data_IF_478815644161
#
_entry.id   IF_478815644161
#
_cell.length_a   1.000
_cell.length_b   1.000
_cell.length_c   1.000
_cell.angle_alpha   90.00
_cell.angle_beta   90.00
_cell.angle_gamma   90.00
#
_symmetry.space_group_name_H-M   'P 1'
#
loop_
_entity.id
_entity.type
_entity.pdbx_description
1 polymer ?
#
# COMPACT_ATOMS: atom_id res chain seq x y z
N UNK A 1 3.64 -11.57 1.78
CA UNK A 1 3.15 -10.27 2.06
C UNK A 1 1.40 -10.48 1.12
N UNK A 2 0.73 -10.90 1.95
CA UNK A 2 -0.65 -11.04 1.12
C UNK A 2 -1.06 -10.22 0.76
N UNK A 3 -2.21 -10.05 -0.58
CA UNK A 3 -3.09 -8.92 -0.54
C UNK A 3 -3.59 -8.81 0.33
N UNK A 4 -4.28 -9.21 1.46
CA UNK A 4 -4.80 -8.51 2.08
C UNK A 4 -4.31 -7.56 3.47
N UNK A 5 -3.23 -7.74 2.90
CA UNK A 5 -2.60 -6.98 4.42
C UNK A 5 -2.19 -5.78 3.07
N UNK A 6 -2.37 -5.69 1.72
CA UNK A 6 -2.22 -4.41 1.27
C UNK A 6 -3.63 -3.73 0.83
N UNK A 7 -4.36 -4.31 0.58
CA UNK A 7 -5.49 -3.82 0.93
C UNK A 7 -5.67 -3.30 2.14
N UNK A 8 -5.42 -3.84 3.56
CA UNK A 8 -6.09 -3.42 4.89
C UNK A 8 -5.42 -2.44 5.75
N UNK A 9 -3.78 -3.25 5.54
CA UNK A 9 -2.29 -2.73 6.66
C UNK A 9 -1.87 -1.58 5.78
N UNK A 10 -1.39 -1.48 5.00
CA UNK A 10 -0.24 -1.23 4.22
C UNK A 10 -0.99 -0.08 3.65
N UNK A 11 -0.45 1.01 3.62
CA UNK A 11 -0.16 2.49 3.04
C UNK A 11 0.15 2.29 1.48
N UNK A 12 0.36 3.80 1.02
CA UNK A 12 0.98 3.57 -0.18
C UNK A 12 2.52 3.23 -0.51
N UNK A 13 2.82 2.86 0.29
CA UNK A 13 4.66 2.31 0.68
C UNK A 13 4.27 1.20 2.23
N UNK A 14 5.43 0.97 2.18
CA UNK A 14 5.86 -0.26 3.53
C UNK A 14 7.25 0.56 3.79
N UNK A 15 7.81 0.74 5.05
CA UNK A 15 8.91 0.73 5.99
C UNK A 15 8.64 -0.89 6.37
N UNK A 16 10.31 -1.40 5.78
CA UNK A 16 9.99 -3.09 5.78
C UNK A 16 10.84 -2.69 7.41
N UNK A 17 11.63 -2.03 7.91
CA UNK A 17 12.28 -1.64 9.23
C UNK A 17 11.40 -1.47 10.07
N UNK A 18 10.43 -1.37 10.14
CA UNK A 18 9.32 -0.57 11.01
C UNK A 18 7.79 -1.57 11.58
N UNK A 19 7.93 -1.92 10.16
CA UNK A 19 6.79 -3.01 10.03
C UNK A 19 6.27 -4.55 10.49
N UNK A 20 5.57 -4.94 10.98
CA UNK A 20 5.77 -6.28 11.40
C UNK A 20 5.16 -7.46 10.47
N UNK A 21 6.15 -7.78 9.79
CA UNK A 21 5.87 -8.82 8.19
C UNK A 21 5.65 -10.46 8.99
N UNK A 22 4.42 -10.96 8.50
CA UNK A 22 4.46 -12.32 8.72
C UNK A 22 6.04 -13.42 8.92
N UNK A 23 6.38 -14.13 9.30
CA UNK A 23 7.76 -14.64 9.67
C UNK A 23 7.39 -16.50 8.91
N UNK A 24 7.77 -17.06 7.56
CA UNK A 24 8.14 -18.11 6.71
C UNK A 24 9.31 -18.81 7.48
N UNK A 25 8.78 -19.97 8.92
CA UNK A 25 9.90 -20.31 9.23
C UNK A 25 10.32 -21.86 8.37
N UNK A 26 9.82 -22.25 7.49
CA UNK A 26 10.57 -22.91 6.37
C UNK A 26 11.92 -22.63 5.68
N UNK A 27 12.95 -22.94 6.03
CA UNK A 27 14.26 -22.16 5.24
C UNK A 27 14.32 -23.10 4.31
N UNK A 28 13.69 -24.24 4.07
CA UNK A 28 13.77 -25.36 2.50
C UNK A 28 13.40 -24.37 1.04
N UNK A 29 12.14 -24.18 2.07
CA UNK A 29 11.28 -22.97 1.08
C UNK A 29 12.16 -21.72 0.56
N UNK A 30 13.44 -20.96 1.60
CA UNK A 30 14.02 -19.56 1.14
C UNK A 30 14.64 -19.98 0.16
N UNK A 31 15.48 -20.74 0.49
CA UNK A 31 16.35 -20.98 -0.07
C UNK A 31 15.96 -21.06 -2.14
N UNK A 32 15.06 -21.80 -2.55
CA UNK A 32 14.41 -21.58 -3.92
C UNK A 32 14.19 -20.61 -4.26
N UNK A 33 13.56 -19.36 -3.40
CA UNK A 33 13.04 -18.75 -3.70
C UNK A 33 13.97 -17.32 -3.92
N UNK A 34 14.88 -17.23 -3.70
CA UNK A 34 16.10 -16.07 -3.41
C UNK A 34 16.09 -14.88 -4.41
N UNK A 35 15.65 -15.98 -5.33
CA UNK A 35 15.54 -14.51 -6.72
C UNK A 35 14.42 -13.90 -7.07
N UNK A 36 13.21 -14.28 -5.93
CA UNK A 36 11.88 -13.54 -5.48
C UNK A 36 11.79 -12.66 -4.56
N UNK A 37 12.84 -12.32 -4.06
CA UNK A 37 13.12 -11.21 -2.78
C UNK A 37 12.70 -9.83 -3.45
N UNK A 38 12.12 -9.11 -2.50
CA UNK A 38 11.48 -7.97 -2.89
C UNK A 38 12.73 -7.17 -2.33
N UNK A 39 12.94 -5.88 -2.84
CA UNK A 39 14.02 -4.85 -2.45
C UNK A 39 13.23 -3.49 -2.49
N UNK A 40 14.19 -2.42 -2.34
CA UNK A 40 13.61 -1.39 -2.05
C UNK A 40 13.10 -0.67 -3.66
N UNK A 41 12.08 0.33 -3.52
CA UNK A 41 11.28 0.79 -4.87
C UNK A 41 10.56 -0.42 -5.84
N UNK A 42 10.65 -1.63 -5.06
CA UNK A 42 9.53 -2.89 -5.60
C UNK A 42 8.20 -1.75 -5.90
N UNK A 43 7.50 -2.45 -6.11
CA UNK A 43 5.43 -2.27 -5.87
C UNK A 43 4.79 -3.68 -6.18
N UNK A 44 4.30 -3.76 -4.66
CA UNK A 44 3.81 -4.84 -4.67
C UNK A 44 1.97 -4.47 -4.70
N UNK A 45 1.38 -4.69 -6.01
CA UNK A 45 -0.34 -4.86 -5.94
C UNK A 45 -0.61 -6.05 -5.94
N UNK A 46 -2.17 -5.63 -5.15
CA UNK A 46 -3.46 -6.44 -4.73
C UNK A 46 -3.33 -7.20 -6.39
N UNK A 47 -3.53 -8.26 -6.82
CA UNK A 47 -4.15 -8.28 -8.03
C UNK A 47 -5.29 -9.13 -8.00
N UNK A 48 -6.06 -9.07 -6.44
CA UNK A 48 -7.96 -9.62 -6.80
C UNK A 48 -7.95 -8.95 -5.43
N UNK A 49 -9.27 -8.36 -5.61
CA UNK A 49 -10.35 -7.95 -4.10
C UNK A 49 -11.94 -8.10 -4.23
N UNK A 50 -12.85 -8.14 -4.05
CA UNK A 50 -14.19 -8.27 -3.28
C UNK A 50 -14.61 -6.42 -3.79
N UNK A 51 -13.98 -5.71 -4.08
CA UNK A 51 -14.46 -4.33 -4.18
C UNK A 51 -13.52 -3.49 -5.40
N UNK A 52 -14.11 -1.94 -5.53
CA UNK A 52 -12.91 -1.46 -6.53
C UNK A 52 -11.43 -1.34 -6.09
N UNK A 53 -10.94 -1.83 -5.28
CA UNK A 53 -9.68 -2.03 -4.48
C UNK A 53 -8.70 -2.48 -5.16
N UNK A 54 -9.12 -3.56 -6.21
CA UNK A 54 -8.12 -4.48 -7.17
C UNK A 54 -6.89 -3.45 -7.36
N UNK A 55 -5.97 -3.51 -7.54
CA UNK A 55 -4.61 -2.98 -7.65
C UNK A 55 -4.61 -1.82 -7.19
N UNK A 56 -4.91 -2.09 -6.20
CA UNK A 56 -4.06 -1.28 -4.92
C UNK A 56 -3.14 -1.84 -4.33
N UNK A 57 -1.64 -0.81 -4.59
CA UNK A 57 -0.91 -0.87 -4.52
C UNK A 57 0.33 -0.21 -2.73
N UNK A 58 1.70 -1.17 -3.08
CA UNK A 58 2.11 -0.64 -1.81
C UNK A 58 4.16 -0.81 -2.12
N UNK A 59 4.61 0.45 -2.04
CA UNK A 59 6.07 0.45 -2.58
C UNK A 59 7.23 0.01 -1.36
N UNK A 60 7.98 -0.79 -1.44
CA UNK A 60 8.83 -1.01 -0.44
C UNK A 60 9.99 -0.47 -0.15
N UNK A 61 10.25 -0.17 0.90
CA UNK A 61 11.04 1.19 1.66
C UNK A 61 11.55 0.53 2.56
N UNK A 62 13.33 0.75 2.88
CA UNK A 62 13.99 0.06 4.44
C UNK A 62 14.08 -1.05 4.27
N UNK A 63 14.38 -1.82 3.42
CA UNK A 63 14.21 -3.36 2.97
C UNK A 63 16.00 -3.48 4.50
N UNK A 64 16.55 -3.43 3.97
CA UNK A 64 17.74 -2.93 4.63
C UNK A 64 18.30 -4.67 5.17
N UNK A 65 18.29 -5.80 4.29
CA UNK A 65 18.73 -7.27 3.95
C UNK A 65 17.94 -8.06 4.98
N UNK A 66 16.10 -7.39 5.23
CA UNK A 66 15.44 -8.31 5.14
C UNK A 66 15.04 -8.38 4.22
N UNK A 67 14.81 -10.02 4.34
CA UNK A 67 14.15 -11.21 2.93
C UNK A 67 12.77 -10.89 2.93
N UNK A 68 12.30 -10.19 1.94
CA UNK A 68 10.74 -10.02 2.00
C UNK A 68 10.15 -10.77 0.99
N UNK A 69 9.03 -11.59 0.97
CA UNK A 69 8.81 -12.41 -0.27
C UNK A 69 7.23 -12.09 -0.49
N UNK A 70 6.66 -12.31 -1.74
CA UNK A 70 5.49 -12.33 -2.28
C UNK A 70 4.56 -12.92 -1.36
N UNK A 71 3.11 -12.52 -1.33
CA UNK A 71 2.37 -13.88 -0.80
C UNK A 71 1.06 -14.24 -2.16
N UNK A 72 -0.11 -14.47 -1.33
CA UNK A 72 -0.56 -15.35 -2.63
C UNK A 72 -1.89 -13.80 -3.26
N UNK A 73 -1.96 -13.78 -4.53
CA UNK A 73 -2.77 -12.55 -5.00
C UNK A 73 -1.81 -11.75 -5.04
N UNK A 74 -0.69 -10.94 -5.33
CA UNK A 74 0.01 -10.45 -5.02
C UNK A 74 1.06 -10.09 -6.60
N UNK A 75 1.08 -9.06 -7.11
CA UNK A 75 2.06 -8.95 -8.01
C UNK A 75 3.21 -8.02 -7.61
N UNK A 76 4.59 -8.66 -7.79
CA UNK A 76 5.79 -7.65 -7.67
C UNK A 76 5.69 -6.59 -9.34
N UNK A 77 6.47 -5.24 -8.85
CA UNK A 77 6.38 -4.83 -10.08
C UNK A 77 7.51 -4.28 -9.84
N UNK A 78 9.15 -4.62 -10.17
CA UNK A 78 10.27 -4.14 -9.71
C UNK A 78 10.38 -3.07 -11.27
N UNK A 79 10.75 -1.51 -11.10
CA UNK A 79 10.70 -0.31 -11.93
C UNK A 79 12.05 -0.84 -12.57
N UNK A 80 12.35 -0.82 -13.87
CA UNK A 80 13.34 -0.90 -14.66
C UNK A 80 14.77 0.70 -14.27
N UNK A 81 13.99 1.72 -13.88
CA UNK A 81 14.79 2.74 -13.30
C UNK A 81 14.59 2.75 -12.06
N UNK A 82 15.60 3.66 -10.94
CA UNK A 82 15.47 4.55 -10.47
C UNK A 82 14.38 5.20 -9.88
N UNK A 83 13.43 5.12 -9.00
CA UNK A 83 12.30 6.33 -8.94
C UNK A 83 12.67 7.25 -7.12
N UNK A 84 12.49 8.21 -7.40
CA UNK A 84 11.83 8.98 -5.99
C UNK A 84 11.29 8.07 -4.56
N UNK A 85 11.58 7.93 -3.12
CA UNK A 85 10.75 7.11 -2.38
C UNK A 85 9.38 7.27 -2.56
N UNK A 86 8.69 6.14 -2.22
CA UNK A 86 7.31 6.97 -2.12
C UNK A 86 6.77 6.99 -3.71
N UNK A 87 7.37 7.39 -4.22
CA UNK A 87 6.73 8.63 -5.58
C UNK A 87 5.42 7.54 -6.10
N UNK A 88 6.32 6.21 -6.42
CA UNK A 88 5.40 5.36 -6.99
C UNK A 88 4.76 4.69 -6.46
N UNK A 89 4.52 4.61 -5.24
CA UNK A 89 3.01 3.98 -4.45
C UNK A 89 1.95 4.69 -4.25
N UNK A 90 2.27 5.89 -4.35
CA UNK A 90 1.61 7.22 -4.31
C UNK A 90 1.16 7.04 -5.44
N UNK A 91 1.45 7.16 -6.58
CA UNK A 91 1.45 7.79 -7.98
C UNK A 91 0.19 6.46 -8.45
N UNK A 92 0.51 5.43 -8.15
CA UNK A 92 -0.06 4.53 -8.53
C UNK A 92 -1.67 3.88 -8.14
N UNK A 93 -1.51 4.76 -6.88
CA UNK A 93 -2.50 4.57 -6.20
C UNK A 93 -3.62 6.10 -6.03
N UNK A 94 -2.88 6.71 -7.11
CA UNK A 94 -3.85 8.29 -7.44
C UNK A 94 -5.31 8.17 -8.66
N UNK A 95 -6.17 8.05 -7.97
CA UNK A 95 -6.98 8.53 -9.38
C UNK A 95 -6.61 8.32 -10.99
N UNK A 96 -5.68 9.23 -11.59
CA UNK A 96 -5.31 9.09 -13.22
C UNK A 96 -4.50 7.52 -12.97
N UNK A 97 -3.91 6.94 -12.12
CA UNK A 97 -3.55 5.60 -12.42
C UNK A 97 -4.67 4.52 -12.45
N UNK A 98 -5.01 4.41 -10.95
CA UNK A 98 -6.31 3.27 -10.85
C UNK A 98 -7.30 3.58 -12.19
N UNK A 99 -7.80 4.93 -12.68
CA UNK A 99 -8.68 4.65 -13.60
C UNK A 99 -8.37 3.91 -15.04
N UNK A 100 -7.07 4.05 -15.24
CA UNK A 100 -6.76 2.87 -16.33
C UNK A 100 -6.69 1.52 -16.10
N UNK A 101 -6.62 1.24 -14.99
CA UNK A 101 -6.63 -0.08 -14.35
C UNK A 101 -8.37 -0.61 -14.67
N UNK A 102 -9.42 0.02 -14.25
CA UNK A 102 -10.50 -0.26 -14.36
C UNK A 102 -11.16 -0.69 -15.23
N UNK A 103 -10.76 -0.29 -17.19
CA UNK A 103 -11.72 -0.96 -17.87
C UNK A 103 -10.62 -2.50 -18.20
N UNK A 104 -9.33 -2.80 -17.53
CA UNK A 104 -8.75 -3.76 -17.37
C UNK A 104 -8.94 -5.10 -16.97
N UNK A 105 -10.06 -4.69 -15.38
CA UNK A 105 -9.81 -5.73 -14.34
C UNK A 105 -11.24 -6.51 -15.32
N UNK A 106 -11.60 -7.68 -14.34
CA UNK A 106 -12.13 -9.15 -15.00
C UNK A 106 -12.49 -9.58 -13.36
N UNK A 107 -13.94 -10.20 -13.84
CA UNK A 107 -14.56 -10.76 -12.60
C UNK A 107 -15.90 -9.98 -12.20
N UNK A 108 -16.57 -10.88 -11.85
CA UNK A 108 -18.07 -10.06 -11.66
C UNK A 108 -18.27 -10.02 -9.83
N UNK A 109 -18.04 -11.18 -9.17
CA UNK A 109 -17.88 -11.14 -7.37
C UNK A 109 -16.17 -10.95 -6.90
N UNK A 110 -15.58 -11.29 -7.28
CA UNK A 110 -14.24 -11.38 -7.12
C UNK A 110 -13.36 -10.33 -8.60
N UNK A 111 -13.31 -9.68 -8.49
CA UNK A 111 -12.34 -9.02 -9.82
C UNK A 111 -11.15 -8.88 -9.83
N UNK A 112 -10.45 -9.18 -10.48
CA UNK A 112 -8.79 -9.34 -10.90
C UNK A 112 -8.28 -7.97 -11.89
N UNK A 113 -6.68 -7.96 -11.54
CA UNK A 113 -5.95 -7.50 -12.55
C UNK A 113 -4.78 -8.29 -13.05
N UNK A 114 -4.67 -8.72 -13.86
CA UNK A 114 -3.51 -9.39 -14.94
C UNK A 114 -2.16 -8.68 -14.76
N UNK A 115 -1.04 -9.10 -14.85
CA UNK A 115 -0.18 -8.96 -15.20
C UNK A 115 0.58 -8.48 -16.17
N UNK A 116 -0.22 -8.57 -17.45
CA UNK A 116 -0.43 -8.39 -18.93
C UNK A 116 -0.67 -6.58 -18.88
N UNK A 117 -2.25 -6.40 -18.14
CA UNK A 117 -3.17 -5.30 -18.40
C UNK A 117 -2.06 -4.34 -17.74
N UNK A 118 -1.30 -4.35 -16.57
CA UNK A 118 -0.40 -3.79 -16.09
C UNK A 118 0.34 -3.31 -16.94
N UNK A 119 0.84 -4.09 -17.82
CA UNK A 119 1.91 -3.40 -18.53
C UNK A 119 1.33 -2.68 -19.95
N UNK A 120 -0.33 -2.63 -20.10
CA UNK A 120 -0.86 -2.01 -21.34
C UNK A 120 -1.43 -0.59 -20.55
N UNK A 121 -1.11 -0.19 -19.29
CA UNK A 121 -1.04 1.02 -18.92
C UNK A 121 -0.02 2.24 -19.47
N UNK A 122 -0.25 2.90 -19.01
CA UNK A 122 0.86 4.46 -19.11
C UNK A 122 1.07 5.21 -18.05
N UNK A 123 2.65 5.77 -17.50
CA UNK A 123 2.56 6.12 -16.55
C UNK A 123 3.52 7.80 -17.11
N UNK A 124 2.48 8.80 -16.60
CA UNK A 124 3.01 10.09 -16.99
C UNK A 124 3.86 10.71 -16.01
N UNK A 125 4.99 10.96 -15.79
CA UNK A 125 5.24 11.58 -14.67
C UNK A 125 6.73 12.35 -14.81
N UNK A 126 7.13 13.22 -13.50
CA UNK A 126 8.21 14.06 -13.86
C UNK A 126 9.30 13.26 -14.28
N UNK A 127 10.71 13.99 -15.23
CA UNK A 127 11.28 13.34 -15.18
C UNK A 127 13.13 13.42 -14.20
N UNK A 128 12.35 14.13 -13.09
CA UNK A 128 13.36 14.68 -12.42
C UNK A 128 13.16 13.52 -11.09
N UNK A 129 14.36 13.04 -10.94
CA UNK A 129 14.29 12.40 -9.45
C UNK A 129 14.26 12.91 -8.21
N UNK A 130 14.69 14.31 -8.05
CA UNK A 130 14.60 15.37 -7.21
C UNK A 130 13.09 15.91 -6.90
N UNK A 131 12.53 16.18 -8.18
CA UNK A 131 10.75 16.08 -8.31
C UNK A 131 9.84 15.21 -7.76
N UNK A 132 10.37 14.22 -8.22
CA UNK A 132 9.84 13.20 -7.47
C UNK A 132 9.75 12.77 -6.19
N UNK A 133 10.94 13.12 -5.30
CA UNK A 133 11.36 12.97 -3.87
C UNK A 133 10.37 14.11 -3.34
N UNK A 134 10.60 15.28 -3.55
CA UNK A 134 9.99 16.33 -3.18
C UNK A 134 7.74 16.28 -3.42
N UNK A 135 7.74 15.87 -3.97
CA UNK A 135 6.48 15.10 -4.40
C UNK A 135 6.16 13.87 -3.25
N UNK A 136 6.92 12.76 -3.15
CA UNK A 136 7.31 11.85 -2.10
C UNK A 136 7.14 12.62 -0.94
N UNK A 137 7.83 13.12 -0.48
CA UNK A 137 7.81 13.79 0.80
C UNK A 137 6.70 14.45 1.02
N UNK A 138 6.00 15.35 0.27
CA UNK A 138 4.93 16.43 0.43
C UNK A 138 3.63 15.42 1.29
N UNK A 139 3.58 14.67 0.25
CA UNK A 139 2.29 13.35 0.63
C UNK A 139 2.46 13.05 1.91
N UNK A 140 3.42 12.12 2.43
CA UNK A 140 4.14 11.33 3.08
C UNK A 140 3.57 12.72 4.42
N UNK A 141 4.31 13.87 4.30
CA UNK A 141 3.52 14.80 5.28
C UNK A 141 2.57 14.89 5.27
N UNK A 142 1.31 15.28 4.54
CA UNK A 142 -0.06 15.26 4.51
C UNK A 142 -0.47 13.80 4.96
N UNK A 143 -0.37 12.97 4.59
CA UNK A 143 -0.34 11.72 5.28
C UNK A 143 -0.63 11.65 6.88
N UNK A 144 0.55 12.36 7.24
CA UNK A 144 1.13 12.39 8.71
C UNK A 144 0.17 13.34 9.29
N UNK A 145 0.02 14.79 9.12
CA UNK A 145 -0.60 15.56 9.45
C UNK A 145 -2.71 15.23 9.69
N UNK A 146 -2.80 14.62 8.76
CA UNK A 146 -3.93 14.10 8.49
C UNK A 146 -4.52 12.89 9.68
N UNK A 147 -3.22 11.86 9.84
CA UNK A 147 -3.64 10.66 11.11
C UNK A 147 -3.59 11.72 12.61
N UNK A 148 -2.70 12.71 12.85
CA UNK A 148 -2.35 13.36 13.84
C UNK A 148 -3.52 13.95 13.95
N UNK A 149 -4.48 14.29 12.90
CA UNK A 149 -5.33 15.60 13.31
C UNK A 149 -6.69 14.52 13.58
N UNK A 150 -6.65 12.99 13.14
CA UNK A 150 -7.98 12.02 13.09
C UNK A 150 -7.47 11.66 14.50
N UNK A 151 -6.46 11.49 14.77
CA UNK A 151 -6.67 10.97 16.11
C UNK A 151 -6.68 11.95 17.13
N UNK A 152 -6.45 13.06 17.12
CA UNK A 152 -7.20 14.62 17.81
C UNK A 152 -8.37 14.17 18.14
N UNK A 153 -9.05 14.26 17.18
CA UNK A 153 -10.43 14.34 16.82
C UNK A 153 -11.03 12.91 17.55
N UNK A 154 -10.75 11.68 17.04
CA UNK A 154 -10.70 10.40 17.93
C UNK A 154 -10.81 10.70 19.62
N UNK A 155 -9.51 11.25 20.09
CA UNK A 155 -9.24 11.36 21.66
C UNK A 155 -10.17 12.44 22.07
N UNK A 156 -11.45 13.67 21.55
CA UNK A 156 -12.15 14.61 21.81
C UNK A 156 -13.66 13.65 21.58
N UNK A 157 -13.70 13.31 20.92
CA UNK A 157 -15.05 12.14 20.35
C UNK A 157 -14.88 11.12 21.55
N UNK A 158 -14.36 10.07 22.19
CA UNK A 158 -14.15 9.46 23.07
C UNK A 158 -14.45 10.11 24.66
N UNK A 159 -13.83 10.79 24.83
CA UNK A 159 -14.83 11.51 26.12
C UNK A 159 -16.80 11.97 25.78
N UNK A 160 -16.68 12.22 24.68
CA UNK A 160 -18.30 12.95 24.46
C UNK A 160 -19.50 11.82 24.72
N UNK A 161 -18.70 10.81 23.70
CA UNK A 161 -19.59 9.57 23.69
C UNK A 161 -19.84 9.24 25.15
N UNK A 162 -18.70 9.25 26.04
CA UNK A 162 -18.93 8.77 27.68
C UNK A 162 -20.12 10.18 28.26
N UNK A 163 -19.67 11.04 27.95
CA UNK A 163 -20.41 12.03 28.88
C UNK A 163 -21.89 12.12 28.11
N UNK A 164 -22.32 11.90 27.00
CA UNK A 164 -23.73 11.18 26.89
C UNK A 164 -24.18 10.15 26.88
N UNK A 165 -23.31 8.86 27.31
CA UNK A 165 -24.16 7.89 28.01
C UNK A 165 -24.13 7.87 29.69
N UNK A 166 -23.40 8.80 30.02
CA UNK A 166 -23.36 8.80 31.57
C UNK A 166 -24.89 10.35 32.19
N UNK A 167 -25.25 10.83 31.23
CA UNK A 167 -26.38 11.64 31.25
C UNK A 167 -27.85 10.84 30.23
N UNK A 168 -27.67 9.94 30.03
CA UNK A 168 -29.08 9.14 29.81
C UNK A 168 -28.96 8.27 30.20
N UNK A 169 -27.85 7.65 31.65
CA UNK A 169 -28.16 7.02 32.58
C UNK A 169 -28.70 7.85 33.96
N UNK A 170 -28.44 8.77 33.80
CA UNK A 170 -28.85 9.89 35.23
C UNK A 170 -30.13 10.46 34.44
N UNK A 171 -30.39 9.92 34.31
CA UNK A 171 -32.09 10.53 33.87
C UNK A 171 -33.35 9.65 34.24
N UNK A 172 -32.65 8.30 34.58
CA UNK A 172 -34.04 7.39 35.06
C UNK A 172 -34.08 7.44 36.49
#
# INVERSE_FOLDING_TARGET
>A
MHYGDVLIKFGDYIDASKTELPYVSDETKVDKLKSSFLQDGDIIIADTAEDDTVGKCAEIQGSDGVKIMLGLHTIACRPKKKFGPMFLGYYINSPTYHNQLKPLMHGIKVTSISKSALQDTDIIIPKSTDEQIKIGVCVLRLDHFIALHQQKIDNLNFPLTKVGLYLENSIV
#
